data_IF_991951490440
#
_entry.id   IF_991951490440
#
_cell.length_a   1.000
_cell.length_b   1.000
_cell.length_c   1.000
_cell.angle_alpha   90.00
_cell.angle_beta   90.00
_cell.angle_gamma   90.00
#
_symmetry.space_group_name_H-M   'P 1'
#
loop_
_entity.id
_entity.type
_entity.pdbx_description
1 polymer ?
#
# COMPACT_ATOMS: atom_id res chain seq x y z
N UNK A 1 -19.71 2.11 4.38
CA UNK A 1 -18.15 2.67 3.92
C UNK A 1 -17.86 2.76 2.77
N UNK A 2 -17.28 3.75 2.22
CA UNK A 2 -17.21 3.89 1.19
C UNK A 2 -15.41 2.73 0.82
N UNK A 3 -15.40 1.81 -0.01
CA UNK A 3 -13.67 1.20 -0.55
C UNK A 3 -13.11 2.33 -0.35
N UNK A 4 -12.01 2.54 -0.39
CA UNK A 4 -11.07 3.31 0.01
C UNK A 4 -10.17 4.09 -0.86
N UNK A 5 -10.11 2.72 -2.17
CA UNK A 5 -9.12 3.16 -4.03
C UNK A 5 -10.49 4.22 -4.21
N UNK A 6 -11.59 3.84 -4.12
CA UNK A 6 -12.77 4.50 -5.06
C UNK A 6 -12.69 6.13 -4.55
N UNK A 7 -12.83 5.94 -2.71
CA UNK A 7 -12.37 7.34 -2.27
C UNK A 7 -11.31 8.49 -2.94
N UNK A 8 -10.58 7.98 -3.19
CA UNK A 8 -8.98 8.27 -3.26
C UNK A 8 -8.75 8.43 -4.63
N UNK A 9 -9.39 7.61 -5.76
CA UNK A 9 -9.59 7.85 -7.03
C UNK A 9 -10.61 9.34 -7.37
N UNK A 10 -11.50 8.92 -7.16
CA UNK A 10 -12.49 10.45 -6.92
C UNK A 10 -11.95 11.54 -6.31
N UNK A 11 -10.79 11.53 -5.25
CA UNK A 11 -10.26 12.61 -4.73
C UNK A 11 -9.43 13.08 -5.90
N UNK A 12 -8.52 12.18 -6.59
CA UNK A 12 -7.41 12.54 -7.44
C UNK A 12 -7.21 12.45 -8.74
N UNK A 13 -8.27 11.65 -9.30
CA UNK A 13 -8.17 10.54 -10.73
C UNK A 13 -6.77 9.85 -10.48
N UNK A 14 -7.15 9.14 -11.58
CA UNK A 14 -6.18 8.13 -12.44
C UNK A 14 -5.85 8.79 -13.43
N UNK A 15 -4.63 9.69 -13.60
CA UNK A 15 -3.67 9.90 -14.84
C UNK A 15 -2.68 8.84 -15.52
N UNK A 16 -2.84 8.07 -16.24
CA UNK A 16 -1.94 7.44 -16.88
C UNK A 16 -1.06 8.43 -18.03
N UNK A 17 -0.87 9.19 -17.86
CA UNK A 17 0.09 9.93 -19.16
C UNK A 17 0.97 10.34 -18.19
N UNK A 18 0.51 10.00 -16.49
CA UNK A 18 1.47 10.98 -15.58
C UNK A 18 2.51 9.82 -14.96
N UNK A 19 2.00 8.44 -15.25
CA UNK A 19 2.78 7.56 -15.48
C UNK A 19 4.54 7.40 -16.51
N UNK A 20 5.75 7.29 -16.05
CA UNK A 20 6.77 7.22 -16.53
C UNK A 20 7.11 5.68 -17.04
N UNK A 21 7.34 5.47 -15.72
CA UNK A 21 7.39 3.62 -15.95
C UNK A 21 6.60 2.46 -14.97
N UNK A 22 6.53 1.92 -15.27
CA UNK A 22 5.33 0.37 -14.66
C UNK A 22 6.04 -0.67 -14.63
N UNK A 23 6.22 -1.00 -13.37
CA UNK A 23 7.11 -2.64 -13.54
C UNK A 23 6.41 -3.20 -12.31
N UNK A 24 5.92 -4.53 -12.66
CA UNK A 24 5.34 -5.73 -11.97
C UNK A 24 6.25 -6.88 -11.58
N UNK A 25 6.46 -7.23 -10.07
CA UNK A 25 7.46 -8.13 -9.85
C UNK A 25 6.36 -9.26 -9.26
N UNK A 26 6.80 -10.31 -8.58
CA UNK A 26 6.38 -11.51 -8.15
C UNK A 26 5.73 -11.05 -6.69
N UNK A 27 6.07 -10.17 -6.09
CA UNK A 27 5.69 -9.76 -4.55
C UNK A 27 5.65 -8.33 -4.93
N UNK A 28 5.99 -7.16 -5.75
CA UNK A 28 5.56 -5.76 -5.54
C UNK A 28 5.35 -5.14 -6.94
N UNK A 29 4.42 -4.87 -7.40
CA UNK A 29 4.11 -3.67 -8.50
C UNK A 29 4.67 -2.41 -8.14
N UNK A 30 5.90 -1.62 -8.61
CA UNK A 30 6.00 -0.12 -8.48
C UNK A 30 5.47 0.44 -10.16
N UNK A 31 4.83 2.11 -9.45
CA UNK A 31 4.58 3.02 -10.32
C UNK A 31 5.73 4.00 -10.25
N UNK A 32 6.32 4.80 -10.83
CA UNK A 32 7.26 6.30 -11.43
C UNK A 32 6.48 7.04 -12.44
N UNK A 33 5.92 7.69 -11.23
CA UNK A 33 5.53 9.32 -12.31
C UNK A 33 6.75 10.19 -13.02
N UNK A 34 6.24 10.54 -14.24
CA UNK A 34 7.20 11.48 -15.10
C UNK A 34 8.05 12.69 -13.89
N UNK A 35 7.82 13.46 -12.69
CA UNK A 35 8.63 13.64 -11.51
C UNK A 35 9.26 13.07 -11.33
N UNK A 36 9.44 11.58 -11.00
CA UNK A 36 10.14 11.13 -10.50
C UNK A 36 9.96 10.28 -8.88
N UNK A 37 8.79 10.86 -8.41
CA UNK A 37 8.42 9.68 -7.58
C UNK A 37 7.46 8.77 -7.68
N UNK A 38 7.91 7.74 -7.01
CA UNK A 38 7.39 6.35 -6.99
C UNK A 38 7.04 5.81 -6.04
N UNK A 39 5.95 5.03 -6.19
CA UNK A 39 5.16 4.02 -5.45
C UNK A 39 4.54 2.57 -5.26
N UNK A 40 5.29 1.85 -4.46
CA UNK A 40 5.01 0.14 -4.61
C UNK A 40 3.41 -0.10 -4.09
N UNK A 41 3.04 -1.05 -4.44
CA UNK A 41 1.40 -2.31 -3.40
C UNK A 41 2.53 -3.42 -3.95
N UNK A 42 2.57 -4.01 -2.45
CA UNK A 42 1.97 -5.82 -2.53
C UNK A 42 1.18 -6.43 -3.96
N UNK A 43 1.39 -7.09 -4.48
CA UNK A 43 0.69 -8.03 -5.26
C UNK A 43 -0.11 -9.07 -4.73
N UNK A 44 -0.17 -9.88 -3.71
CA UNK A 44 -0.49 -10.47 -3.29
C UNK A 44 -1.43 -11.92 -3.82
N UNK A 45 -0.31 -12.17 -5.13
CA UNK A 45 -1.01 -13.08 -6.05
C UNK A 45 -1.82 -12.68 -7.58
N UNK A 46 -2.28 -11.24 -7.32
CA UNK A 46 -2.88 -10.75 -8.62
C UNK A 46 -2.33 -11.00 -9.61
N UNK A 47 -3.09 -11.67 -10.50
CA UNK A 47 -2.44 -11.61 -11.79
C UNK A 47 -2.74 -9.91 -12.30
N UNK A 48 -1.48 -9.56 -13.04
CA UNK A 48 -1.14 -7.94 -13.12
C UNK A 48 -1.89 -8.23 -14.90
N UNK A 49 -2.76 -6.93 -14.53
CA UNK A 49 -3.71 -6.63 -15.93
C UNK A 49 -3.08 -4.91 -16.11
N UNK A 50 -2.31 -5.12 -17.17
CA UNK A 50 -1.74 -3.40 -17.55
C UNK A 50 -2.86 -3.35 -18.66
N UNK A 51 -3.90 -3.71 -18.82
CA UNK A 51 -4.73 -2.61 -19.98
C UNK A 51 -5.02 -1.35 -19.53
N UNK A 52 -4.96 -0.81 -17.67
CA UNK A 52 -5.20 0.47 -17.34
C UNK A 52 -3.83 1.38 -17.56
N UNK A 53 -2.90 0.95 -17.71
CA UNK A 53 -1.83 1.91 -18.24
C UNK A 53 -1.46 1.84 -20.00
N UNK A 54 -1.60 1.15 -20.32
CA UNK A 54 -1.93 0.79 -22.23
C UNK A 54 -2.62 1.61 -22.55
N UNK A 55 -3.51 2.07 -21.74
CA UNK A 55 -5.15 2.55 -21.83
C UNK A 55 -6.33 1.62 -22.99
N UNK A 56 -5.91 0.67 -22.84
CA UNK A 56 -6.64 -0.26 -23.69
C UNK A 56 -8.39 -0.52 -22.72
N UNK A 57 -8.11 -0.53 -21.22
CA UNK A 57 -9.15 0.35 -20.08
C UNK A 57 -8.98 1.19 -19.19
N UNK A 58 -10.36 1.52 -19.03
CA UNK A 58 -10.30 2.00 -17.75
C UNK A 58 -10.49 1.22 -16.53
N UNK A 59 -9.99 2.42 -15.41
CA UNK A 59 -9.86 1.49 -13.71
C UNK A 59 -11.06 0.54 -13.70
N UNK A 60 -10.33 -0.40 -12.91
CA UNK A 60 -11.92 -1.11 -12.63
C UNK A 60 -11.25 -2.21 -11.10
N UNK A 61 -12.03 -1.38 -10.32
CA UNK A 61 -11.95 -1.88 -9.05
C UNK A 61 -12.32 -3.09 -8.52
N UNK A 62 -13.10 -4.11 -9.30
CA UNK A 62 -13.04 -4.88 -9.38
C UNK A 62 -12.22 -6.27 -9.87
N UNK A 63 -11.53 -5.68 -10.51
CA UNK A 63 -9.98 -6.47 -11.07
C UNK A 63 -9.06 -6.09 -10.06
N UNK A 64 -8.52 -6.69 -9.60
CA UNK A 64 -7.46 -6.97 -8.84
C UNK A 64 -6.08 -6.72 -9.37
N UNK A 65 -5.45 -7.13 -10.16
CA UNK A 65 -4.43 -6.22 -11.15
C UNK A 65 -4.24 -4.89 -11.47
N UNK A 66 -5.77 -4.37 -11.44
CA UNK A 66 -6.22 -3.14 -11.89
C UNK A 66 -5.88 -2.37 -10.32
N UNK A 67 -6.01 -2.91 -9.38
CA UNK A 67 -6.24 -2.26 -7.92
C UNK A 67 -4.70 -2.11 -7.81
N UNK A 68 -4.36 -3.28 -7.74
CA UNK A 68 -2.67 -3.36 -7.27
C UNK A 68 -1.63 -2.05 -8.07
N UNK A 69 -1.99 -1.62 -9.22
CA UNK A 69 -1.52 -0.67 -10.23
C UNK A 69 -1.74 0.98 -9.78
N UNK A 70 -3.53 1.03 -9.60
CA UNK A 70 -4.24 1.89 -8.88
C UNK A 70 -3.28 2.20 -7.64
N UNK A 71 -3.15 1.45 -6.69
CA UNK A 71 -2.31 2.04 -5.46
C UNK A 71 -1.30 2.19 -5.54
N UNK A 72 -0.53 1.16 -6.17
CA UNK A 72 1.22 2.14 -6.54
C UNK A 72 1.05 3.38 -7.05
N UNK A 73 0.32 3.47 -7.92
CA UNK A 73 0.08 5.49 -8.48
C UNK A 73 -0.62 5.79 -7.42
N UNK A 74 -1.36 5.74 -6.72
CA UNK A 74 -1.94 6.92 -5.54
C UNK A 74 -0.55 6.32 -4.43
N UNK A 75 0.13 5.64 -3.90
CA UNK A 75 0.94 5.37 -2.99
C UNK A 75 2.33 6.61 -3.94
N UNK A 76 2.64 6.88 -5.05
CA UNK A 76 3.12 7.88 -6.04
C UNK A 76 3.48 9.11 -5.85
N UNK A 77 1.43 9.33 -5.81
CA UNK A 77 1.24 10.62 -5.15
C UNK A 77 1.27 11.02 -4.18
N UNK A 78 0.90 10.26 -3.19
CA UNK A 78 0.52 10.54 -1.95
C UNK A 78 1.45 10.29 -1.16
N UNK A 79 2.52 9.50 -1.43
CA UNK A 79 2.90 9.09 -0.38
C UNK A 79 5.16 9.68 -0.39
N UNK A 80 5.19 10.42 -1.24
CA UNK A 80 6.35 10.97 -1.14
C UNK A 80 6.13 12.43 0.03
N UNK A 81 7.37 12.29 0.56
CA UNK A 81 8.09 13.22 1.36
C UNK A 81 9.33 13.13 1.18
N UNK A 82 9.94 14.67 1.13
CA UNK A 82 11.55 14.84 1.26
C UNK A 82 12.37 14.71 2.54
N UNK A 83 11.29 14.69 3.98
CA UNK A 83 11.49 14.78 4.58
C UNK A 83 11.19 13.39 5.85
N UNK A 84 12.36 12.98 6.28
CA UNK A 84 11.82 11.68 6.65
C UNK A 84 12.07 11.81 8.31
N UNK A 85 10.99 11.24 9.10
CA UNK A 85 11.51 10.87 10.59
C UNK A 85 12.47 9.50 10.70
N UNK A 86 13.57 9.60 11.49
CA UNK A 86 14.63 9.09 11.39
C UNK A 86 14.01 7.35 12.81
N UNK A 87 12.90 7.67 12.90
CA UNK A 87 12.32 6.69 13.92
C UNK A 87 10.78 6.56 13.99
N UNK A 88 10.26 5.59 12.88
CA UNK A 88 9.19 5.39 12.46
C UNK A 88 8.11 4.22 12.91
N UNK A 89 9.04 3.73 13.82
CA UNK A 89 8.45 2.24 14.19
C UNK A 89 7.63 2.50 15.21
N UNK A 90 6.88 1.78 14.56
CA UNK A 90 4.69 1.88 15.78
C UNK A 90 4.86 1.49 16.79
N UNK A 91 5.75 0.53 17.22
CA UNK A 91 5.90 0.27 18.99
C UNK A 91 6.40 1.59 19.42
N UNK A 92 6.99 2.36 19.15
CA UNK A 92 7.61 3.67 19.92
C UNK A 92 6.94 4.52 19.55
N UNK A 93 6.01 4.73 18.44
CA UNK A 93 5.12 5.61 18.22
C UNK A 93 3.53 5.34 18.70
N UNK A 94 3.32 4.54 19.39
CA UNK A 94 2.15 4.07 19.60
C UNK A 94 2.48 3.84 20.95
N UNK A 95 1.35 3.52 21.84
CA UNK A 95 1.82 2.92 23.49
C UNK A 95 0.74 1.80 23.51
N UNK A 96 0.79 1.04 22.44
CA UNK A 96 0.13 -0.60 22.24
C UNK A 96 -0.34 -1.07 23.78
N UNK A 97 0.49 -0.60 24.91
CA UNK A 97 0.24 -1.33 26.78
C UNK A 97 -1.44 -1.04 27.15
N UNK A 98 -1.75 -0.15 26.23
CA UNK A 98 -2.58 1.00 26.95
C UNK A 98 -4.30 0.23 26.23
N UNK A 99 -4.49 -0.85 25.16
CA UNK A 99 -5.00 -1.54 24.11
C UNK A 99 -5.23 -2.12 25.13
N UNK A 100 -6.94 -3.03 25.16
CA UNK A 100 -6.62 -3.94 25.98
C UNK A 100 -7.17 -5.41 24.72
N UNK A 101 -7.16 -4.53 23.44
CA UNK A 101 -7.02 -6.00 22.52
C UNK A 101 -6.40 -5.20 21.19
N UNK A 102 -5.46 -6.06 20.56
CA UNK A 102 -4.86 -5.75 19.41
C UNK A 102 -4.78 -6.93 18.38
N UNK A 103 -5.47 -6.65 17.43
CA UNK A 103 -5.23 -7.08 16.68
C UNK A 103 -4.39 -7.45 15.17
N UNK A 104 -3.85 -7.78 14.55
CA UNK A 104 -3.03 -7.70 13.40
C UNK A 104 -3.32 -8.93 12.31
N UNK A 105 -3.88 -7.70 11.42
CA UNK A 105 -3.86 -8.59 9.88
C UNK A 105 -2.50 -8.76 8.92
N UNK A 106 -2.68 -9.49 8.69
CA UNK A 106 -0.96 -10.11 8.18
C UNK A 106 -0.11 -10.68 9.12
N UNK A 107 0.51 -11.36 8.95
CA UNK A 107 1.52 -11.96 9.73
C UNK A 107 3.14 -11.17 9.77
N UNK A 108 3.26 -10.34 10.72
CA UNK A 108 4.96 -9.84 10.59
C UNK A 108 5.52 -9.84 11.59
N UNK A 109 6.77 -10.97 11.32
CA UNK A 109 7.38 -11.70 12.32
C UNK A 109 7.70 -10.66 13.55
N UNK A 110 8.72 -9.51 12.54
CA UNK A 110 9.70 -9.13 13.66
C UNK A 110 8.53 -7.88 14.65
N UNK A 111 7.28 -7.56 14.19
CA UNK A 111 6.49 -7.05 15.29
C UNK A 111 5.89 -7.96 16.40
N UNK A 112 5.57 -9.15 16.13
CA UNK A 112 5.22 -10.62 16.68
C UNK A 112 5.97 -10.77 17.71
N UNK A 113 7.25 -10.68 17.19
CA UNK A 113 8.52 -10.91 18.23
C UNK A 113 8.38 -9.81 19.70
N UNK A 114 8.78 -8.50 19.09
CA UNK A 114 8.59 -6.85 19.56
C UNK A 114 7.28 -7.66 20.78
N UNK A 115 6.31 -7.83 19.99
CA UNK A 115 5.06 -7.37 20.92
C UNK A 115 4.97 -8.77 22.40
N UNK A 116 5.48 -9.74 21.77
CA UNK A 116 5.43 -10.82 22.69
C UNK A 116 6.69 -10.68 23.99
N UNK A 117 8.05 -10.17 23.31
CA UNK A 117 8.66 -9.78 24.16
C UNK A 117 8.55 -8.38 25.43
N UNK A 118 7.83 -7.18 24.80
CA UNK A 118 6.64 -6.28 25.80
C UNK A 118 5.94 -6.42 26.64
N UNK A 119 5.49 -8.46 26.55
CA UNK A 119 4.85 -8.82 27.25
C UNK A 119 3.01 -8.21 26.78
N UNK A 120 3.00 -7.98 25.28
CA UNK A 120 1.60 -7.28 24.88
C UNK A 120 0.54 -8.22 24.69
N UNK A 121 -0.42 -8.03 24.31
CA UNK A 121 -1.40 -9.49 24.17
C UNK A 121 -2.12 -8.87 23.12
N UNK A 122 -1.93 -9.95 21.99
CA UNK A 122 -2.46 -9.40 20.96
C UNK A 122 -2.86 -10.79 20.04
N UNK A 123 -3.78 -11.06 18.54
CA UNK A 123 -4.07 -12.04 18.18
C UNK A 123 -3.42 -11.27 16.60
N UNK A 124 -3.03 -12.64 15.41
CA UNK A 124 -2.72 -12.68 14.54
C UNK A 124 -3.78 -13.28 13.35
N UNK A 125 -3.95 -12.66 12.48
CA UNK A 125 -4.90 -13.48 11.39
C UNK A 125 -3.90 -13.05 10.25
N UNK A 126 -3.60 -14.30 9.06
CA UNK A 126 -3.13 -14.38 8.09
C UNK A 126 -4.26 -14.76 7.11
#
# INVERSE_FOLDING_TARGET
>A
MKEPLAYFIEKKGFDRNEIKRFVAGSKFAGVMLKDGRTGVCAVLDAMIDDSVITGSSTPDLNNQGHRVIINAYLNALLNYSRTFEPEADLMRKVDLKNYKSIVIIGYFESLVEKMENSGIRFRVYD
#
